data_IF_367511805933
#
_entry.id   IF_367511805933
#
_cell.length_a   1.000
_cell.length_b   1.000
_cell.length_c   1.000
_cell.angle_alpha   90.00
_cell.angle_beta   90.00
_cell.angle_gamma   90.00
#
_symmetry.space_group_name_H-M   'P 1'
#
loop_
_entity.id
_entity.type
_entity.pdbx_description
1 polymer ?
#
# COMPACT_ATOMS: atom_id res chain seq x y z
N UNK A 1 27.04 33.99 68.42
CA UNK A 1 28.17 35.30 69.28
C UNK A 1 27.81 36.52 68.09
N UNK A 2 27.04 37.47 68.44
CA UNK A 2 26.89 38.93 67.60
C UNK A 2 25.58 38.98 67.31
N UNK A 3 24.41 39.49 67.33
CA UNK A 3 24.61 40.85 67.47
C UNK A 3 23.97 41.41 66.37
N UNK A 4 23.21 42.29 65.81
CA UNK A 4 22.00 43.09 66.77
C UNK A 4 21.19 44.15 65.81
N UNK A 5 20.05 44.62 66.14
CA UNK A 5 19.54 45.87 65.08
C UNK A 5 18.33 45.41 64.50
N UNK A 6 17.05 45.80 65.30
CA UNK A 6 16.40 46.61 65.56
C UNK A 6 16.08 47.95 64.61
N UNK A 7 15.32 48.99 64.56
CA UNK A 7 14.16 49.14 65.19
C UNK A 7 13.30 50.54 64.30
N UNK A 8 12.32 50.66 64.40
CA UNK A 8 10.97 52.28 64.81
C UNK A 8 10.38 52.12 62.92
N UNK A 9 9.56 52.86 63.62
CA UNK A 9 8.28 53.17 64.46
C UNK A 9 7.22 53.77 63.97
N UNK A 10 6.39 54.14 65.11
CA UNK A 10 5.19 54.53 65.11
C UNK A 10 4.35 55.11 63.97
N UNK A 11 2.77 55.38 64.22
CA UNK A 11 2.31 56.09 64.96
C UNK A 11 0.77 55.67 65.11
N UNK A 12 0.46 56.06 66.19
CA UNK A 12 -0.94 55.63 66.93
C UNK A 12 -1.75 56.91 66.64
N UNK A 13 -3.58 56.85 66.69
CA UNK A 13 -4.27 57.99 66.77
C UNK A 13 -6.01 57.55 66.39
N UNK A 14 -5.69 56.74 67.92
CA UNK A 14 -7.56 57.74 68.61
C UNK A 14 -8.50 57.42 68.00
N UNK A 15 -9.81 57.76 68.77
CA UNK A 15 -11.15 58.35 69.26
C UNK A 15 -12.34 57.63 68.53
N UNK A 16 -13.08 56.75 69.24
CA UNK A 16 -14.43 56.54 69.79
C UNK A 16 -15.24 58.02 69.61
N UNK A 17 -16.54 57.82 68.52
CA UNK A 17 -18.00 57.97 69.35
C UNK A 17 -18.70 58.83 67.49
N UNK A 18 -19.62 58.00 67.09
CA UNK A 18 -21.25 58.17 67.42
C UNK A 18 -21.40 58.81 65.81
N UNK A 19 -22.78 58.13 65.81
CA UNK A 19 -24.09 58.87 65.49
C UNK A 19 -24.61 58.38 63.53
N UNK A 20 -25.78 57.57 63.48
CA UNK A 20 -26.62 57.92 63.26
C UNK A 20 -26.38 57.52 61.17
N UNK A 21 -27.27 57.25 60.42
CA UNK A 21 -28.73 56.65 60.32
C UNK A 21 -28.92 55.70 59.11
N UNK A 22 -30.40 54.69 59.33
CA UNK A 22 -30.89 53.92 57.99
C UNK A 22 -30.41 54.80 57.04
N UNK A 23 -30.23 53.94 56.08
CA UNK A 23 -31.10 53.72 54.36
C UNK A 23 -30.45 52.20 53.81
N UNK A 24 -31.59 51.62 53.91
CA UNK A 24 -31.61 50.57 53.53
C UNK A 24 -32.22 50.63 51.26
N UNK A 25 -31.10 50.15 50.72
CA UNK A 25 -31.91 50.06 49.59
C UNK A 25 -31.27 49.08 49.08
N UNK A 26 -31.83 47.90 48.58
CA UNK A 26 -31.52 47.12 47.79
C UNK A 26 -30.42 47.13 46.51
N UNK A 27 -29.74 45.83 46.55
CA UNK A 27 -29.53 45.52 45.33
C UNK A 27 -29.62 44.32 44.84
N UNK A 28 -30.08 43.75 44.42
CA UNK A 28 -30.44 42.02 44.37
C UNK A 28 -29.04 41.13 43.76
N UNK A 29 -28.37 40.47 44.59
CA UNK A 29 -27.66 39.01 44.28
C UNK A 29 -28.56 37.95 43.81
N UNK A 30 -29.30 37.70 42.79
CA UNK A 30 -30.05 36.45 43.06
C UNK A 30 -29.40 35.22 43.25
N UNK A 31 -30.02 34.39 43.91
CA UNK A 31 -29.66 33.18 44.32
C UNK A 31 -30.12 32.13 43.75
N UNK A 32 -30.78 32.14 42.44
CA UNK A 32 -31.13 31.54 41.37
C UNK A 32 -30.07 31.03 40.04
N UNK A 33 -28.71 31.51 39.72
CA UNK A 33 -27.81 31.52 38.97
C UNK A 33 -26.95 30.35 39.27
N UNK A 34 -26.86 30.04 40.93
CA UNK A 34 -25.97 28.81 41.35
C UNK A 34 -26.58 27.57 40.82
N UNK A 35 -28.32 27.38 41.42
CA UNK A 35 -28.70 25.79 41.03
C UNK A 35 -28.92 25.72 39.48
N UNK A 36 -28.80 26.44 38.31
CA UNK A 36 -29.06 25.80 37.40
C UNK A 36 -28.04 25.85 35.85
N UNK A 37 -26.68 25.85 36.57
CA UNK A 37 -25.61 25.37 36.01
C UNK A 37 -24.88 24.06 36.31
N UNK A 38 -25.36 23.60 37.56
CA UNK A 38 -25.01 22.14 37.76
C UNK A 38 -25.96 21.13 36.95
N UNK A 39 -27.26 21.03 36.94
CA UNK A 39 -27.94 20.12 35.49
C UNK A 39 -27.22 20.21 34.56
N UNK A 40 -26.51 21.94 33.73
CA UNK A 40 -26.35 21.48 32.33
C UNK A 40 -24.16 21.02 32.48
N UNK A 41 -23.83 21.34 32.92
CA UNK A 41 -22.44 20.60 33.51
C UNK A 41 -22.42 18.89 33.66
N UNK A 42 -23.54 18.50 34.92
CA UNK A 42 -23.84 17.21 34.33
C UNK A 42 -24.40 16.76 33.14
N UNK A 43 -25.40 17.57 32.27
CA UNK A 43 -25.73 16.89 31.07
C UNK A 43 -24.48 16.73 29.87
N UNK A 44 -23.42 18.38 30.25
CA UNK A 44 -22.50 17.80 29.27
C UNK A 44 -21.37 17.11 29.32
N UNK A 45 -21.32 16.48 30.82
CA UNK A 45 -20.49 15.65 31.01
C UNK A 45 -21.34 14.00 30.77
N UNK A 46 -22.42 14.30 30.64
CA UNK A 46 -23.18 12.86 30.48
C UNK A 46 -23.07 13.10 28.66
N UNK A 47 -23.07 13.38 28.28
CA UNK A 47 -22.92 13.90 26.25
C UNK A 47 -21.45 13.57 26.13
N UNK A 48 -20.42 13.95 26.79
CA UNK A 48 -18.81 13.42 26.88
C UNK A 48 -18.73 11.92 27.32
N UNK A 49 -19.53 11.56 28.19
CA UNK A 49 -19.83 10.20 28.30
C UNK A 49 -20.37 9.35 27.67
N UNK A 50 -21.37 9.66 26.49
CA UNK A 50 -22.09 8.88 25.30
C UNK A 50 -21.17 8.75 24.18
N UNK A 51 -20.01 9.33 24.30
CA UNK A 51 -18.92 9.02 23.00
C UNK A 51 -18.24 7.60 23.21
N UNK A 52 -18.61 7.32 24.55
CA UNK A 52 -17.85 5.35 24.25
C UNK A 52 -18.38 5.04 23.26
N UNK A 53 -17.38 4.63 22.21
CA UNK A 53 -17.66 4.13 20.94
C UNK A 53 -18.35 2.04 21.23
N UNK A 54 -19.61 2.44 20.53
CA UNK A 54 -20.48 1.55 20.75
C UNK A 54 -20.14 0.06 20.27
N UNK A 55 -20.38 -0.83 20.85
CA UNK A 55 -19.50 -2.51 20.54
C UNK A 55 -20.15 -2.64 19.36
N UNK A 56 -19.40 -3.00 18.39
CA UNK A 56 -19.76 -3.31 17.18
C UNK A 56 -18.75 -4.42 16.78
N UNK A 57 -19.24 -5.59 16.04
CA UNK A 57 -18.59 -6.90 15.41
C UNK A 57 -18.48 -6.58 14.05
N UNK A 58 -16.79 -6.24 13.79
CA UNK A 58 -16.04 -6.59 12.57
C UNK A 58 -16.88 -7.77 11.29
N UNK A 59 -17.41 -7.46 10.81
CA UNK A 59 -17.68 -8.74 9.57
C UNK A 59 -16.49 -8.32 8.43
N UNK A 60 -16.02 -9.35 8.22
CA UNK A 60 -15.37 -9.62 7.17
C UNK A 60 -15.92 -11.28 5.59
N UNK A 61 -15.51 -11.28 4.82
CA UNK A 61 -15.98 -12.51 4.11
C UNK A 61 -14.64 -12.47 3.05
N UNK A 62 -14.26 -14.28 3.45
CA UNK A 62 -13.77 -14.81 2.64
C UNK A 62 -14.30 -15.83 1.44
N UNK A 63 -14.64 -14.97 0.03
CA UNK A 63 -15.11 -15.81 -0.96
C UNK A 63 -14.23 -16.46 -1.98
N UNK A 64 -13.95 -17.18 -2.62
CA UNK A 64 -13.72 -17.34 -3.56
C UNK A 64 -12.22 -18.38 -3.26
N UNK A 65 -11.09 -17.72 -3.85
CA UNK A 65 -10.03 -18.42 -3.81
C UNK A 65 -8.79 -17.73 -2.51
N UNK A 66 -8.38 -19.04 -1.90
CA UNK A 66 -7.46 -18.12 -0.72
C UNK A 66 -6.29 -17.39 -1.26
N UNK A 67 -5.86 -16.43 -1.36
CA UNK A 67 -4.64 -16.38 -1.96
C UNK A 67 -3.70 -15.21 -0.72
N UNK A 68 -2.64 -14.69 -1.40
CA UNK A 68 -1.66 -13.64 -0.47
C UNK A 68 -2.72 -12.63 -0.15
N UNK A 69 -3.34 -11.87 -1.65
CA UNK A 69 -4.66 -10.60 -0.94
C UNK A 69 -5.51 -10.90 -0.42
N UNK A 70 -6.10 -12.55 0.06
CA UNK A 70 -7.20 -12.81 0.60
C UNK A 70 -6.54 -12.70 2.46
N UNK A 71 -4.88 -12.93 2.04
CA UNK A 71 -4.22 -12.61 3.34
C UNK A 71 -4.15 -11.59 4.03
N UNK A 72 -3.61 -10.43 2.74
CA UNK A 72 -3.50 -9.26 3.19
C UNK A 72 -4.50 -8.38 3.78
N UNK A 73 -5.97 -8.57 3.29
CA UNK A 73 -7.01 -8.62 3.58
C UNK A 73 -7.43 -8.72 5.23
N UNK A 74 -7.19 -9.86 5.38
CA UNK A 74 -7.50 -10.38 6.77
C UNK A 74 -6.80 -9.62 7.63
N UNK A 75 -5.41 -9.41 7.61
CA UNK A 75 -4.06 -8.56 8.29
C UNK A 75 -4.65 -7.37 8.47
N UNK A 76 -5.52 -6.28 7.18
CA UNK A 76 -5.84 -5.05 6.90
C UNK A 76 -7.00 -4.71 8.05
N UNK A 77 -7.59 -5.77 8.05
CA UNK A 77 -9.06 -5.82 9.15
C UNK A 77 -8.47 -6.17 10.46
N UNK A 78 -7.78 -7.17 10.52
CA UNK A 78 -7.62 -7.26 12.24
C UNK A 78 -6.52 -6.12 12.96
N UNK A 79 -6.01 -5.13 12.39
CA UNK A 79 -5.36 -4.09 12.40
C UNK A 79 -6.33 -3.57 13.00
N UNK A 80 -7.58 -3.44 13.19
CA UNK A 80 -8.71 -2.65 13.52
C UNK A 80 -9.43 -3.10 14.37
N UNK A 81 -9.14 -4.56 14.65
CA UNK A 81 -10.21 -5.71 15.44
C UNK A 81 -9.85 -5.06 16.72
N UNK A 82 -9.08 -4.44 17.30
CA UNK A 82 -9.05 -4.29 18.87
C UNK A 82 -9.93 -3.35 18.92
N UNK A 83 -10.69 -2.44 18.13
CA UNK A 83 -11.65 -1.55 18.05
C UNK A 83 -13.13 -2.07 18.35
N UNK A 84 -13.15 -3.06 17.80
CA UNK A 84 -14.59 -4.56 18.28
C UNK A 84 -14.46 -5.71 18.80
N UNK A 85 -16.01 -5.94 19.22
CA UNK A 85 -15.98 -6.52 20.54
C UNK A 85 -15.73 -7.96 19.87
N UNK A 86 -15.75 -8.19 18.80
CA UNK A 86 -15.29 -10.16 18.07
C UNK A 86 -15.45 -9.43 16.14
N UNK A 87 -13.95 -10.46 15.88
CA UNK A 87 -14.63 -10.04 14.34
C UNK A 87 -14.99 -11.63 13.80
N UNK A 88 -16.05 -11.20 12.85
CA UNK A 88 -17.00 -12.84 12.19
C UNK A 88 -16.78 -12.71 11.09
N UNK A 89 -15.95 -13.82 10.46
CA UNK A 89 -15.54 -14.15 9.68
C UNK A 89 -16.62 -15.25 8.37
N UNK A 90 -16.88 -14.94 7.63
CA UNK A 90 -17.87 -15.57 6.79
C UNK A 90 -16.84 -16.25 5.49
N UNK A 91 -16.75 -17.83 5.75
CA UNK A 91 -16.30 -18.56 4.73
C UNK A 91 -17.31 -19.44 3.49
N UNK A 92 -16.71 -18.95 2.13
CA UNK A 92 -17.34 -19.76 1.01
C UNK A 92 -16.24 -19.88 -0.11
N UNK A 93 -15.13 -20.89 -0.26
CA UNK A 93 -14.06 -21.28 -0.29
C UNK A 93 -13.38 -22.54 -0.73
N UNK A 94 -13.29 -23.23 -1.67
CA UNK A 94 -12.55 -24.28 -2.20
C UNK A 94 -11.53 -24.42 -1.77
N UNK A 95 -10.81 -23.63 -1.09
CA UNK A 95 -9.16 -24.09 -0.48
C UNK A 95 -8.58 -22.41 -1.49
N UNK A 96 -6.65 -22.87 -0.98
CA UNK A 96 -6.21 -21.80 -1.81
C UNK A 96 -4.64 -22.13 -1.47
N UNK A 97 -3.89 -21.12 -1.20
CA UNK A 97 -2.25 -21.20 -1.08
C UNK A 97 -2.25 -21.46 0.32
N UNK A 98 -1.33 -22.64 0.55
CA UNK A 98 -0.94 -22.92 1.89
C UNK A 98 -0.41 -21.74 2.32
N UNK A 99 0.52 -21.02 2.03
CA UNK A 99 1.43 -20.06 2.73
C UNK A 99 -0.12 -19.07 3.69
N UNK A 100 -0.85 -18.34 2.20
CA UNK A 100 -1.56 -17.59 2.67
C UNK A 100 -2.55 -18.29 3.53
N UNK A 101 -3.03 -19.31 3.71
CA UNK A 101 -3.88 -19.98 4.63
C UNK A 101 -3.13 -19.82 6.00
N UNK A 102 -1.70 -20.30 6.25
CA UNK A 102 -1.00 -20.34 7.69
C UNK A 102 -0.79 -18.83 8.01
N UNK A 103 -0.74 -17.70 7.06
CA UNK A 103 -0.95 -16.73 7.53
C UNK A 103 -2.06 -15.95 8.22
N UNK A 104 -3.22 -16.60 7.35
CA UNK A 104 -4.70 -16.11 8.14
C UNK A 104 -4.75 -16.80 9.49
N UNK A 105 -4.02 -18.09 9.38
CA UNK A 105 -4.59 -19.06 10.57
C UNK A 105 -3.57 -18.43 11.66
N UNK A 106 -2.28 -17.63 11.82
CA UNK A 106 -1.31 -17.11 12.37
C UNK A 106 -1.89 -15.64 12.83
N UNK A 107 -2.79 -15.07 11.98
CA UNK A 107 -3.23 -13.47 12.11
C UNK A 107 -4.89 -13.87 13.22
N UNK A 108 -5.76 -14.61 13.35
CA UNK A 108 -6.68 -15.36 13.69
C UNK A 108 -6.13 -15.78 15.71
N UNK A 109 -5.21 -16.69 15.82
CA UNK A 109 -4.32 -17.16 16.59
C UNK A 109 -4.00 -15.91 17.31
N UNK A 110 -3.14 -14.50 17.14
CA UNK A 110 -2.85 -13.46 17.62
C UNK A 110 -4.08 -12.36 17.89
N UNK A 111 -4.97 -12.62 17.41
CA UNK A 111 -5.92 -11.85 17.91
C UNK A 111 -6.24 -11.46 19.20
N UNK A 112 -5.91 -9.94 19.70
CA UNK A 112 -6.74 -9.70 20.79
C UNK A 112 -7.93 -10.07 21.36
N UNK A 113 -9.30 -9.84 20.24
CA UNK A 113 -10.62 -10.04 20.56
C UNK A 113 -11.13 -11.21 20.06
N UNK A 114 -12.19 -12.16 20.19
CA UNK A 114 -12.70 -13.15 19.99
C UNK A 114 -13.32 -13.01 18.38
N UNK A 115 -13.32 -14.24 17.91
CA UNK A 115 -13.07 -14.51 16.28
C UNK A 115 -14.12 -15.66 16.05
N UNK A 116 -15.42 -15.10 15.67
CA UNK A 116 -16.25 -16.01 14.90
C UNK A 116 -15.93 -16.85 13.64
N UNK A 117 -15.98 -17.58 13.49
CA UNK A 117 -15.71 -18.21 12.53
C UNK A 117 -17.23 -19.08 12.06
N UNK A 118 -17.94 -18.70 10.41
CA UNK A 118 -18.90 -19.19 9.89
C UNK A 118 -19.41 -19.65 8.43
N UNK A 119 -19.14 -20.75 8.64
CA UNK A 119 -19.43 -21.56 6.64
C UNK A 119 -20.71 -21.02 6.24
N UNK A 120 -21.23 -19.99 5.51
CA UNK A 120 -22.08 -19.23 5.06
C UNK A 120 -21.85 -18.46 3.67
N UNK A 121 -22.94 -18.04 2.44
CA UNK A 121 -23.82 -18.83 3.03
C UNK A 121 -24.84 -19.61 3.06
N UNK A 122 -25.70 -20.33 3.35
CA UNK A 122 -26.58 -21.62 3.13
C UNK A 122 -25.94 -22.39 1.56
N UNK A 123 -25.63 -23.45 2.08
CA UNK A 123 -25.06 -24.00 0.72
C UNK A 123 -23.53 -23.54 0.13
N UNK A 124 -22.98 -22.94 0.73
CA UNK A 124 -21.32 -22.62 1.17
C UNK A 124 -20.61 -23.70 1.38
N UNK A 125 -19.02 -23.38 1.66
CA UNK A 125 -18.43 -24.31 1.87
C UNK A 125 -17.40 -23.89 2.64
N UNK A 126 -16.48 -24.54 3.44
CA UNK A 126 -14.93 -24.14 3.78
C UNK A 126 -13.83 -25.11 3.61
N UNK A 127 -13.49 -25.28 2.26
CA UNK A 127 -12.79 -26.72 1.93
C UNK A 127 -11.59 -26.01 2.02
N UNK A 128 -10.39 -27.39 2.34
CA UNK A 128 -8.97 -27.34 2.28
C UNK A 128 -8.62 -26.13 3.08
N UNK A 129 -8.28 -24.96 2.48
CA UNK A 129 -7.29 -23.95 3.34
C UNK A 129 -9.03 -23.45 4.04
N UNK A 130 -9.99 -23.36 3.72
CA UNK A 130 -11.01 -22.91 4.48
C UNK A 130 -11.24 -23.37 5.50
N UNK A 131 -11.12 -24.95 5.75
CA UNK A 131 -11.25 -25.53 7.10
C UNK A 131 -10.24 -25.18 8.03
N UNK A 132 -9.14 -25.81 7.73
CA UNK A 132 -7.86 -24.99 8.89
C UNK A 132 -8.30 -23.24 8.99
N UNK A 133 -8.64 -22.67 8.55
CA UNK A 133 -9.46 -21.06 9.42
C UNK A 133 -10.41 -20.95 9.79
N UNK A 134 -11.32 -21.97 9.54
CA UNK A 134 -12.19 -22.50 10.80
C UNK A 134 -12.08 -22.72 11.90
N UNK A 135 -11.00 -23.89 11.84
CA UNK A 135 -10.95 -24.62 12.71
C UNK A 135 -9.73 -23.73 14.11
N UNK A 136 -9.32 -22.54 12.76
CA UNK A 136 -8.38 -21.48 14.02
C UNK A 136 -9.21 -20.36 14.33
N UNK A 137 -10.28 -20.42 14.13
CA UNK A 137 -11.60 -19.36 15.11
C UNK A 137 -11.71 -20.00 16.30
N UNK A 138 -11.77 -18.61 17.28
CA UNK A 138 -12.44 -19.32 18.47
C UNK A 138 -14.05 -19.71 19.04
N UNK A 139 -14.35 -19.58 17.98
CA UNK A 139 -15.96 -19.85 17.92
C UNK A 139 -16.71 -20.14 16.24
N UNK A 140 -16.54 -21.73 15.95
CA UNK A 140 -17.10 -22.11 14.80
C UNK A 140 -18.15 -22.59 14.42
N UNK A 141 -19.05 -22.11 13.11
CA UNK A 141 -20.79 -22.49 13.02
C UNK A 141 -20.41 -22.74 11.41
N UNK A 142 -21.80 -22.97 11.57
CA UNK A 142 -22.30 -23.78 9.72
C UNK A 142 -23.68 -23.53 9.58
N UNK A 143 -23.84 -22.89 8.00
CA UNK A 143 -24.57 -22.80 7.84
C UNK A 143 -25.62 -24.35 7.50
N UNK A 144 -27.06 -24.44 7.03
CA UNK A 144 -27.74 -25.39 6.44
C UNK A 144 -26.66 -25.47 5.58
N UNK A 145 -26.93 -26.86 4.61
CA UNK A 145 -26.37 -26.92 3.63
C UNK A 145 -25.29 -26.65 2.91
N UNK A 146 -24.32 -26.26 4.01
CA UNK A 146 -22.51 -26.15 4.14
C UNK A 146 -21.94 -27.65 3.95
N UNK A 147 -20.59 -27.56 3.64
CA UNK A 147 -19.39 -28.21 3.98
C UNK A 147 -17.94 -27.99 4.65
N UNK A 148 -17.80 -28.42 5.53
CA UNK A 148 -16.11 -28.38 5.64
C UNK A 148 -15.26 -29.63 5.49
N UNK A 149 -14.27 -29.59 5.03
CA UNK A 149 -13.64 -30.96 5.04
C UNK A 149 -12.32 -30.50 4.16
N UNK A 150 -11.96 -31.73 3.39
CA UNK A 150 -11.21 -31.93 1.90
C UNK A 150 -9.95 -31.02 2.03
N UNK A 151 -8.95 -31.88 3.12
CA UNK A 151 -7.83 -30.44 3.62
C UNK A 151 -6.81 -31.27 3.22
N UNK A 152 -6.92 -32.33 2.35
CA UNK A 152 -5.77 -32.95 1.95
C UNK A 152 -4.41 -32.24 1.26
N UNK A 153 -3.58 -31.35 1.52
CA UNK A 153 -2.15 -31.07 0.37
C UNK A 153 -2.38 -31.10 -0.94
N UNK A 154 -2.62 -30.67 -1.66
CA UNK A 154 -2.27 -30.65 -3.21
C UNK A 154 -1.32 -30.55 -3.61
N UNK A 155 -0.06 -30.85 -4.35
CA UNK A 155 0.81 -30.36 -5.39
C UNK A 155 0.89 -29.94 -6.78
N UNK A 156 0.95 -29.49 -7.51
CA UNK A 156 0.69 -29.84 -8.83
C UNK A 156 -0.11 -30.54 -9.79
N UNK A 157 -1.86 -30.39 -8.81
CA UNK A 157 -2.61 -30.99 -9.07
C UNK A 157 -2.91 -32.41 -8.19
N UNK A 158 -1.86 -32.68 -8.18
CA UNK A 158 -2.29 -34.23 -7.61
C UNK A 158 -2.34 -33.88 -6.05
N UNK A 159 -3.41 -34.51 -5.26
CA UNK A 159 -2.85 -35.14 -3.40
C UNK A 159 -1.40 -35.64 -2.90
N UNK A 160 -1.13 -34.84 -2.02
CA UNK A 160 0.12 -35.00 -1.72
C UNK A 160 0.07 -36.32 -0.87
N UNK A 161 1.05 -37.43 -0.92
CA UNK A 161 1.29 -38.38 -0.73
C UNK A 161 2.32 -38.64 0.24
N UNK A 162 3.86 -37.76 0.20
CA UNK A 162 4.70 -37.65 0.81
C UNK A 162 3.85 -37.23 2.21
N UNK A 163 4.77 -37.97 3.39
CA UNK A 163 4.27 -38.48 5.27
C UNK A 163 4.73 -37.56 5.58
N UNK A 164 6.03 -36.52 5.03
CA UNK A 164 6.49 -35.71 6.12
C UNK A 164 5.41 -34.03 5.72
N UNK A 165 4.75 -33.69 4.54
CA UNK A 165 3.99 -32.62 3.90
C UNK A 165 2.53 -33.15 4.95
N UNK A 166 2.61 -34.27 4.50
CA UNK A 166 1.03 -35.01 4.97
C UNK A 166 0.89 -35.07 6.67
N UNK A 167 1.76 -34.99 7.25
CA UNK A 167 1.70 -35.23 8.71
C UNK A 167 2.03 -34.01 9.50
N UNK A 168 2.94 -32.89 9.09
CA UNK A 168 2.78 -31.34 9.29
C UNK A 168 1.48 -31.00 8.91
N UNK A 169 0.51 -31.23 8.00
CA UNK A 169 -0.69 -30.53 8.07
C UNK A 169 -1.65 -31.39 8.71
N UNK A 170 -1.64 -32.48 9.10
CA UNK A 170 -2.13 -33.52 10.21
C UNK A 170 -2.27 -32.88 11.21
N UNK A 171 -1.12 -32.39 11.94
CA UNK A 171 -0.63 -32.30 12.95
C UNK A 171 -0.96 -30.88 13.56
N UNK A 172 -1.01 -29.94 12.77
CA UNK A 172 -1.22 -29.17 12.73
C UNK A 172 -2.52 -28.37 12.65
N UNK A 173 -3.66 -29.19 11.68
CA UNK A 173 -5.28 -29.30 11.69
C UNK A 173 -5.54 -30.25 13.44
N UNK A 174 -4.74 -30.45 13.63
CA UNK A 174 -5.51 -31.60 15.04
C UNK A 174 -4.91 -30.50 16.13
N UNK A 175 -3.89 -29.51 15.97
CA UNK A 175 -3.74 -28.54 16.91
C UNK A 175 -4.48 -27.68 17.22
N UNK A 176 -4.67 -27.18 16.20
CA UNK A 176 -5.81 -26.09 16.08
C UNK A 176 -7.16 -25.95 16.59
N UNK A 177 -7.58 -27.72 16.26
CA UNK A 177 -8.85 -28.25 16.87
C UNK A 177 -8.79 -27.77 18.00
N UNK A 178 -7.75 -28.46 18.90
CA UNK A 178 -7.31 -29.25 20.07
C UNK A 178 -7.14 -27.68 21.01
N UNK A 179 -6.76 -26.67 20.74
CA UNK A 179 -6.14 -25.00 21.12
C UNK A 179 -7.76 -24.55 21.26
N UNK A 180 -8.72 -24.90 20.72
CA UNK A 180 -10.19 -23.99 20.39
C UNK A 180 -10.83 -25.63 21.14
N UNK A 181 -10.45 -26.49 22.16
CA UNK A 181 -12.01 -27.40 22.51
C UNK A 181 -12.30 -28.58 21.47
N UNK A 182 -12.06 -28.32 20.37
CA UNK A 182 -12.48 -29.31 19.30
C UNK A 182 -11.85 -30.94 18.89
N UNK A 183 -13.01 -31.73 18.50
CA UNK A 183 -12.23 -33.10 18.52
C UNK A 183 -10.62 -32.84 17.62
N UNK A 184 -9.34 -33.07 18.14
CA UNK A 184 -8.28 -33.44 17.18
C UNK A 184 -8.44 -34.72 16.43
N UNK A 185 -9.29 -35.48 17.18
CA UNK A 185 -9.07 -37.11 16.09
C UNK A 185 -9.51 -37.18 14.88
N UNK A 186 -11.01 -36.20 15.22
CA UNK A 186 -12.27 -36.21 13.23
C UNK A 186 -10.95 -34.94 12.77
N UNK A 187 -10.35 -34.13 13.47
CA UNK A 187 -9.76 -33.18 12.72
C UNK A 187 -8.61 -33.33 11.90
N UNK A 188 -7.86 -34.48 12.43
CA UNK A 188 -6.69 -35.05 11.73
C UNK A 188 -7.01 -35.93 10.32
N UNK A 189 -8.53 -37.10 10.86
CA UNK A 189 -8.27 -37.42 9.67
C UNK A 189 -9.39 -36.64 8.39
N UNK A 190 -9.81 -35.51 8.66
CA UNK A 190 -10.31 -34.47 7.87
C UNK A 190 -8.77 -34.66 6.28
N UNK A 191 -8.02 -34.80 7.37
CA UNK A 191 -6.29 -34.39 6.21
C UNK A 191 -5.79 -35.66 5.64
N UNK A 192 -6.22 -36.69 6.24
CA UNK A 192 -5.54 -37.62 6.64
C UNK A 192 -6.67 -38.98 5.64
N UNK A 193 -7.47 -38.64 6.02
CA UNK A 193 -8.89 -39.38 4.88
C UNK A 193 -9.33 -38.83 4.11
N UNK A 194 -9.07 -37.12 3.80
CA UNK A 194 -10.04 -36.28 3.09
C UNK A 194 -11.35 -36.17 3.05
N UNK A 195 -11.59 -36.73 4.32
CA UNK A 195 -13.15 -36.39 4.85
C UNK A 195 -13.70 -35.03 4.84
N UNK A 196 -15.23 -34.94 4.73
CA UNK A 196 -16.05 -34.12 4.82
C UNK A 196 -17.06 -34.36 5.68
N UNK A 197 -17.17 -33.11 6.11
CA UNK A 197 -18.67 -33.11 7.11
C UNK A 197 -19.74 -31.96 6.76
N UNK A 198 -20.72 -32.05 6.93
CA UNK A 198 -22.01 -31.42 6.97
C UNK A 198 -22.41 -30.40 8.36
N UNK A 199 -22.88 -29.97 8.15
CA UNK A 199 -23.06 -29.27 9.70
C UNK A 199 -23.41 -30.05 10.50
N UNK A 200 -24.25 -31.02 10.41
CA UNK A 200 -25.04 -31.82 11.93
C UNK A 200 -23.70 -32.88 11.96
N UNK A 201 -22.86 -33.14 10.83
CA UNK A 201 -21.97 -34.33 11.56
C UNK A 201 -21.11 -33.62 12.21
N UNK A 202 -20.60 -32.36 11.88
CA UNK A 202 -19.65 -31.29 12.30
C UNK A 202 -19.93 -31.25 13.74
N UNK A 203 -21.05 -30.75 14.23
CA UNK A 203 -21.43 -30.44 15.39
C UNK A 203 -21.52 -31.81 16.03
N UNK A 204 -21.81 -33.21 15.53
CA UNK A 204 -21.84 -34.02 16.39
C UNK A 204 -20.17 -34.44 16.84
N UNK A 205 -19.61 -34.53 15.52
CA UNK A 205 -18.39 -34.73 16.14
C UNK A 205 -17.27 -33.66 16.82
N UNK A 206 -17.82 -32.47 17.20
CA UNK A 206 -17.01 -31.45 17.96
C UNK A 206 -16.40 -30.65 17.12
N UNK A 207 -16.52 -30.61 16.19
CA UNK A 207 -15.17 -29.45 14.91
C UNK A 207 -16.48 -27.84 14.84
N UNK A 208 -17.60 -27.65 15.39
CA UNK A 208 -17.95 -26.99 15.10
C UNK A 208 -18.85 -26.80 16.80
N UNK A 209 -19.39 -25.77 16.47
CA UNK A 209 -19.80 -25.02 18.51
C UNK A 209 -21.61 -25.15 18.07
N UNK A 210 -21.57 -24.52 16.84
CA UNK A 210 -23.29 -24.02 16.33
C UNK A 210 -23.67 -24.47 14.99
N UNK A 211 -24.91 -24.68 14.93
CA UNK A 211 -25.52 -24.73 13.45
C UNK A 211 -26.40 -23.83 13.52
N UNK A 212 -25.94 -22.48 12.70
CA UNK A 212 -27.11 -21.49 12.60
C UNK A 212 -27.87 -21.17 10.83
N UNK A 213 -28.86 -20.38 10.74
CA UNK A 213 -29.43 -20.03 9.37
C UNK A 213 -28.78 -19.13 9.00
N UNK A 214 -28.03 -18.00 9.63
CA UNK A 214 -28.38 -16.54 9.52
C UNK A 214 -27.34 -16.40 10.59
N UNK A 215 -26.74 -14.86 10.47
CA UNK A 215 -25.76 -14.34 10.97
C UNK A 215 -26.27 -13.94 12.88
N UNK A 216 -27.80 -13.76 12.81
CA UNK A 216 -28.58 -13.11 13.70
C UNK A 216 -28.70 -14.44 14.42
N UNK A 217 -29.12 -15.66 13.97
CA UNK A 217 -29.57 -16.70 14.94
C UNK A 217 -27.54 -17.33 15.34
N UNK A 218 -26.67 -17.11 14.80
CA UNK A 218 -25.44 -17.50 14.81
C UNK A 218 -24.94 -16.66 16.17
N UNK A 219 -24.81 -14.98 16.28
CA UNK A 219 -25.24 -14.28 17.40
C UNK A 219 -25.42 -14.65 18.67
N UNK A 220 -26.41 -14.77 18.33
CA UNK A 220 -27.63 -15.19 19.57
C UNK A 220 -26.83 -16.20 20.63
N UNK A 221 -26.75 -17.67 19.44
CA UNK A 221 -26.50 -18.59 20.05
C UNK A 221 -24.92 -18.82 20.32
N UNK A 222 -23.78 -17.62 20.04
CA UNK A 222 -22.49 -17.24 20.32
C UNK A 222 -22.49 -16.57 21.21
N UNK A 223 -23.20 -15.71 21.63
CA UNK A 223 -23.36 -15.15 22.76
C UNK A 223 -23.03 -15.40 24.34
N UNK A 224 -22.57 -14.96 25.07
CA UNK A 224 -22.21 -15.79 26.36
C UNK A 224 -21.47 -16.93 26.44
N UNK A 225 -21.37 -17.32 25.16
CA UNK A 225 -19.78 -18.60 25.50
C UNK A 225 -18.29 -17.81 25.79
N UNK A 226 -17.88 -19.00 26.41
CA UNK A 226 -16.48 -18.36 26.63
C UNK A 226 -15.39 -18.75 26.10
N UNK A 227 -14.50 -17.85 25.71
CA UNK A 227 -13.92 -18.53 23.92
C UNK A 227 -11.88 -18.02 24.55
N UNK A 228 -11.66 -19.03 24.05
CA UNK A 228 -9.87 -18.64 24.46
C UNK A 228 -8.81 -17.68 23.85
N UNK A 229 -8.78 -16.67 23.78
CA UNK A 229 -7.83 -15.64 23.02
C UNK A 229 -6.28 -15.58 23.27
N UNK A 230 -5.70 -15.25 21.91
CA UNK A 230 -4.30 -14.63 22.75
C UNK A 230 -4.09 -13.79 24.06
N UNK A 231 -5.26 -12.97 24.44
CA UNK A 231 -5.63 -12.06 25.28
C UNK A 231 -5.83 -12.90 26.68
N UNK A 232 -5.79 -13.88 26.67
CA UNK A 232 -6.72 -15.06 27.65
C UNK A 232 -7.95 -15.41 27.78
N UNK A 233 -9.10 -15.52 28.35
CA UNK A 233 -10.48 -16.12 28.03
C UNK A 233 -11.34 -15.16 28.11
N UNK A 234 -12.10 -15.29 27.33
CA UNK A 234 -13.29 -13.65 26.67
C UNK A 234 -14.44 -14.37 26.89
N UNK A 235 -15.34 -13.81 27.38
CA UNK A 235 -17.03 -13.97 27.58
C UNK A 235 -17.27 -12.98 25.65
N UNK A 236 -17.98 -14.11 24.74
CA UNK A 236 -18.70 -13.47 23.66
C UNK A 236 -19.80 -12.51 24.22
N UNK A 237 -19.45 -11.28 23.65
CA UNK A 237 -21.09 -10.15 24.14
C UNK A 237 -21.41 -9.76 22.64
N UNK A 238 -22.25 -10.67 22.86
CA UNK A 238 -22.15 -10.51 20.69
C UNK A 238 -23.83 -10.28 20.66
N UNK A 239 -24.97 -10.54 21.25
CA UNK A 239 -26.31 -10.22 20.70
C UNK A 239 -26.20 -9.44 20.37
N UNK A 240 -27.14 -9.03 19.54
CA UNK A 240 -27.70 -7.43 19.50
C UNK A 240 -26.85 -6.14 18.86
N UNK A 241 -25.76 -6.48 18.76
CA UNK A 241 -24.70 -5.62 18.61
C UNK A 241 -24.33 -4.91 16.90
N UNK A 242 -24.20 -4.11 16.89
CA UNK A 242 -24.12 -3.42 15.21
C UNK A 242 -23.12 -4.54 14.51
N UNK A 243 -23.52 -4.67 13.12
CA UNK A 243 -22.13 -5.25 12.31
C UNK A 243 -21.44 -4.85 11.60
N UNK A 244 -20.36 -4.20 11.11
CA UNK A 244 -19.91 -3.47 10.80
C UNK A 244 -19.39 -4.07 9.70
N UNK A 245 -19.92 -4.33 8.10
CA UNK A 245 -19.21 -4.83 7.28
C UNK A 245 -17.94 -4.46 6.69
N UNK A 246 -16.75 -4.65 6.65
CA UNK A 246 -15.76 -4.21 5.67
C UNK A 246 -15.21 -4.98 4.72
N UNK A 247 -15.15 -4.32 3.29
CA UNK A 247 -14.77 -4.97 2.38
C UNK A 247 -13.01 -5.03 2.24
N UNK A 248 -12.56 -5.68 1.04
CA UNK A 248 -10.99 -5.38 0.83
C UNK A 248 -10.72 -4.38 0.74
N UNK A 249 -9.57 -3.32 1.09
CA UNK A 249 -9.12 -2.31 0.24
C UNK A 249 -8.68 -2.77 -1.24
N UNK A 250 -8.35 -1.34 -1.68
CA UNK A 250 -7.90 -1.20 -2.82
C UNK A 250 -6.61 -2.21 -3.46
N UNK A 251 -5.81 -1.90 -2.32
CA UNK A 251 -4.55 -2.63 -2.49
C UNK A 251 -4.74 -4.35 -1.76
N UNK A 252 -5.44 -4.63 -1.03
CA UNK A 252 -5.71 -6.28 -1.05
C UNK A 252 -6.30 -6.54 -2.13
N UNK A 253 -7.46 -6.12 -3.20
CA UNK A 253 -8.01 -6.55 -4.47
C UNK A 253 -7.37 -6.54 -5.35
N UNK A 254 -6.31 -5.38 -5.43
CA UNK A 254 -5.30 -5.85 -6.68
C UNK A 254 -4.26 -6.52 -6.10
N UNK A 255 -3.65 -6.70 -5.09
CA UNK A 255 -3.00 -8.29 -4.71
C UNK A 255 -3.41 -9.44 -5.00
N UNK A 256 -5.47 -9.35 -4.48
CA UNK A 256 -6.07 -10.98 -5.04
C UNK A 256 -6.11 -11.12 -6.52
N UNK A 257 -5.89 -9.96 -7.36
CA UNK A 257 -6.35 -10.00 -8.56
C UNK A 257 -4.93 -10.47 -9.29
N UNK A 258 -4.21 -10.47 -8.22
CA UNK A 258 -2.30 -10.66 -9.68
C UNK A 258 -2.80 -11.84 -8.62
N UNK A 259 -2.39 -12.36 -7.52
CA UNK A 259 -2.58 -13.96 -6.95
C UNK A 259 -3.61 -14.63 -7.76
N UNK A 260 -4.07 -14.38 -8.41
CA UNK A 260 -4.66 -15.68 -8.74
C UNK A 260 -4.06 -16.07 -10.27
N UNK A 261 -4.41 -17.48 -9.89
CA UNK A 261 -3.47 -18.44 -11.20
C UNK A 261 -3.55 -17.75 -12.30
N UNK A 262 -4.79 -17.77 -13.32
CA UNK A 262 -5.11 -17.30 -14.50
C UNK A 262 -4.36 -16.66 -14.90
N UNK A 263 -4.56 -15.10 -13.92
CA UNK A 263 -4.61 -13.93 -14.03
C UNK A 263 -2.90 -13.77 -14.44
N UNK A 264 -2.00 -14.40 -13.28
CA UNK A 264 -0.87 -14.09 -12.92
C UNK A 264 -0.20 -14.87 -14.48
N UNK A 265 -0.87 -16.36 -14.47
CA UNK A 265 -0.14 -16.78 -15.98
C UNK A 265 -0.35 -16.27 -17.21
N UNK A 266 -1.82 -15.94 -17.72
CA UNK A 266 -1.83 -14.95 -18.52
C UNK A 266 -0.64 -13.42 -18.68
N UNK A 267 -0.56 -13.18 -17.53
CA UNK A 267 0.34 -11.83 -17.23
C UNK A 267 1.71 -12.61 -17.78
N UNK A 268 1.85 -13.73 -17.30
CA UNK A 268 3.58 -14.34 -17.48
C UNK A 268 3.69 -13.89 -18.93
N UNK A 269 2.84 -14.74 -19.53
CA UNK A 269 2.63 -15.20 -20.96
C UNK A 269 3.09 -14.29 -22.22
N UNK A 270 1.75 -13.24 -21.77
CA UNK A 270 1.85 -12.18 -22.64
C UNK A 270 2.76 -11.13 -22.27
N UNK A 271 3.49 -11.04 -21.09
CA UNK A 271 4.72 -10.17 -20.93
C UNK A 271 6.02 -11.23 -21.65
N UNK A 272 5.89 -12.16 -21.84
CA UNK A 272 7.06 -12.98 -22.48
C UNK A 272 6.73 -12.61 -24.03
N UNK A 273 5.63 -12.83 -24.69
CA UNK A 273 5.29 -12.62 -25.48
C UNK A 273 5.69 -11.09 -26.09
N UNK A 274 5.23 -10.12 -25.48
CA UNK A 274 5.82 -8.98 -25.52
C UNK A 274 6.86 -8.09 -25.15
N UNK A 275 7.61 -9.21 -23.82
CA UNK A 275 9.17 -8.69 -24.40
C UNK A 275 10.03 -9.75 -25.58
N UNK A 276 9.26 -10.87 -26.38
CA UNK A 276 10.21 -11.31 -27.61
C UNK A 276 9.98 -10.03 -28.39
N UNK A 277 8.16 -9.18 -28.55
CA UNK A 277 8.44 -8.39 -29.47
C UNK A 277 9.11 -6.94 -29.43
N UNK A 278 8.90 -6.69 -28.31
CA UNK A 278 10.31 -5.57 -27.89
C UNK A 278 11.93 -5.83 -28.19
N UNK A 279 12.09 -7.15 -28.04
CA UNK A 279 13.45 -7.34 -27.99
C UNK A 279 13.97 -7.15 -29.70
N UNK A 280 13.21 -7.73 -30.61
CA UNK A 280 13.32 -7.91 -31.97
C UNK A 280 12.68 -6.62 -32.32
N UNK A 281 12.14 -5.49 -32.18
CA UNK A 281 12.01 -4.35 -32.50
C UNK A 281 12.03 -2.87 -31.64
N UNK A 282 13.19 -2.89 -31.05
CA UNK A 282 13.71 -2.01 -30.25
C UNK A 282 13.29 -0.70 -30.21
N UNK A 283 12.78 -0.44 -29.31
CA UNK A 283 12.52 1.83 -29.03
C UNK A 283 11.14 1.78 -28.89
N UNK A 284 9.62 0.66 -29.54
CA UNK A 284 8.72 0.48 -28.39
C UNK A 284 8.52 -0.17 -27.45
N UNK A 285 9.28 0.41 -26.70
CA UNK A 285 8.83 -0.08 -25.03
C UNK A 285 8.35 -1.42 -24.88
N UNK A 286 8.32 -2.51 -25.53
CA UNK A 286 7.54 -3.70 -25.23
C UNK A 286 8.59 -4.10 -24.58
N UNK A 287 9.89 -4.40 -24.18
CA UNK A 287 10.97 -5.20 -23.58
C UNK A 287 10.56 -4.49 -21.99
N UNK A 288 9.86 -3.25 -22.01
CA UNK A 288 9.55 -2.73 -20.53
C UNK A 288 8.32 -3.40 -20.10
N UNK A 289 7.45 -3.13 -20.80
CA UNK A 289 5.69 -3.61 -20.46
C UNK A 289 6.03 -5.46 -20.37
N UNK A 290 6.74 -5.66 -21.25
CA UNK A 290 6.84 -7.75 -21.39
C UNK A 290 7.72 -7.97 -19.88
N UNK A 291 8.79 -7.10 -19.57
CA UNK A 291 9.56 -7.13 -18.20
C UNK A 291 8.65 -7.00 -17.08
N UNK A 292 7.66 -5.58 -17.35
CA UNK A 292 6.70 -5.72 -15.96
C UNK A 292 5.19 -6.59 -15.97
N UNK A 293 5.19 -6.63 -16.90
CA UNK A 293 3.93 -7.47 -17.07
C UNK A 293 4.69 -9.25 -16.75
N UNK A 294 5.65 -9.68 -16.86
CA UNK A 294 6.71 -11.16 -16.36
C UNK A 294 6.62 -10.79 -14.92
N UNK A 295 7.12 -9.52 -14.73
CA UNK A 295 6.96 -9.56 -13.12
C UNK A 295 5.95 -9.17 -11.78
N UNK A 296 4.81 -8.94 -12.74
CA UNK A 296 3.50 -8.75 -12.08
C UNK A 296 3.03 -10.11 -12.02
N UNK A 297 3.11 -11.08 -13.00
CA UNK A 297 2.44 -12.38 -12.89
C UNK A 297 3.23 -13.05 -12.16
N UNK A 298 4.50 -12.92 -11.73
CA UNK A 298 5.79 -13.56 -10.59
C UNK A 298 5.46 -13.09 -9.14
N UNK A 299 4.88 -11.93 -9.22
CA UNK A 299 4.23 -11.58 -7.97
C UNK A 299 3.32 -12.50 -7.14
N UNK A 300 1.96 -12.35 -8.83
CA UNK A 300 0.61 -13.35 -8.56
C UNK A 300 0.94 -14.97 -8.03
N UNK A 301 2.33 -15.67 -8.24
CA UNK A 301 2.90 -16.95 -7.72
C UNK A 301 2.93 -17.17 -6.72
N UNK A 302 3.27 -15.94 -5.63
CA UNK A 302 3.85 -15.92 -4.64
C UNK A 302 5.80 -15.36 -4.55
N UNK A 303 5.87 -14.73 -5.44
CA UNK A 303 7.04 -13.94 -5.28
C UNK A 303 7.08 -12.86 -4.10
N UNK A 304 7.54 -13.05 -3.67
CA UNK A 304 7.76 -11.82 -2.53
C UNK A 304 7.50 -10.31 -2.90
N UNK A 305 6.78 -9.66 -2.35
CA UNK A 305 6.20 -7.91 -3.10
C UNK A 305 7.38 -6.93 -3.17
N UNK A 306 8.15 -7.44 -2.00
CA UNK A 306 9.68 -6.55 -1.91
C UNK A 306 10.80 -7.52 -2.61
N UNK A 307 10.35 -8.61 -3.17
CA UNK A 307 11.60 -8.77 -4.18
C UNK A 307 11.33 -8.31 -5.24
N UNK A 308 9.78 -8.29 -5.72
CA UNK A 308 9.35 -8.37 -6.90
C UNK A 308 9.55 -6.52 -6.79
N UNK A 309 9.20 -5.65 -5.82
CA UNK A 309 9.96 -4.23 -5.64
C UNK A 309 10.87 -3.97 -5.83
N UNK A 310 12.02 -4.40 -5.22
CA UNK A 310 13.44 -4.27 -5.62
C UNK A 310 13.67 -4.98 -7.00
N UNK A 311 13.03 -5.58 -7.78
CA UNK A 311 13.03 -5.51 -9.09
C UNK A 311 12.93 -4.77 -9.88
N UNK A 312 11.67 -4.20 -9.67
CA UNK A 312 11.07 -3.53 -10.46
C UNK A 312 11.47 -2.24 -10.19
N UNK A 313 12.39 -2.04 -9.18
CA UNK A 313 13.15 -0.42 -9.30
C UNK A 313 14.73 -1.02 -10.22
N UNK A 314 14.82 -1.99 -9.77
CA UNK A 314 16.42 -1.90 -10.64
C UNK A 314 16.11 -2.18 -12.14
N UNK A 315 15.30 -2.39 -12.14
CA UNK A 315 14.29 -2.41 -13.69
C UNK A 315 14.12 -1.04 -14.18
N UNK A 316 13.37 -0.43 -13.55
CA UNK A 316 13.20 1.25 -13.47
C UNK A 316 14.88 1.81 -13.63
N UNK A 317 15.50 1.29 -12.71
CA UNK A 317 16.94 2.28 -12.90
C UNK A 317 17.75 1.75 -13.75
N UNK A 318 17.61 0.41 -14.58
CA UNK A 318 18.25 -0.05 -15.82
C UNK A 318 17.79 0.86 -16.53
N UNK A 319 16.16 1.25 -17.19
CA UNK A 319 15.58 1.76 -18.20
C UNK A 319 15.98 3.47 -17.95
N UNK A 320 16.07 4.11 -17.13
CA UNK A 320 16.56 5.26 -17.15
C UNK A 320 18.01 5.28 -17.26
N UNK A 321 19.06 4.39 -16.97
CA UNK A 321 20.52 4.41 -17.69
C UNK A 321 20.58 3.98 -18.53
N UNK A 322 19.69 3.19 -19.63
CA UNK A 322 19.47 2.86 -20.78
C UNK A 322 19.22 4.20 -21.68
N UNK A 323 18.14 5.26 -21.05
CA UNK A 323 18.24 6.39 -21.92
C UNK A 323 19.15 7.59 -22.23
N UNK A 324 19.79 7.57 -20.91
CA UNK A 324 20.86 8.30 -20.74
C UNK A 324 21.91 7.89 -21.81
N UNK A 325 22.02 6.68 -22.08
CA UNK A 325 23.16 6.19 -22.56
C UNK A 325 22.82 6.71 -24.67
N UNK A 326 21.31 5.65 -24.44
CA UNK A 326 20.84 6.02 -25.60
C UNK A 326 19.58 6.85 -25.85
N UNK A 327 19.90 8.21 -26.26
CA UNK A 327 18.56 9.17 -25.94
C UNK A 327 17.42 9.47 -26.90
N UNK A 328 16.13 8.52 -26.75
CA UNK A 328 15.50 8.35 -28.07
C UNK A 328 13.84 9.04 -27.60
N UNK A 329 13.02 8.70 -28.20
CA UNK A 329 11.45 9.01 -27.82
C UNK A 329 11.13 9.44 -26.36
N UNK A 330 11.95 9.26 -25.56
CA UNK A 330 11.65 9.17 -24.03
C UNK A 330 10.63 8.38 -23.43
N UNK A 331 10.33 7.08 -24.12
CA UNK A 331 9.61 6.00 -23.67
C UNK A 331 10.09 5.31 -22.39
N UNK A 332 11.97 4.85 -22.70
CA UNK A 332 12.48 3.71 -21.81
C UNK A 332 12.62 5.00 -20.79
N UNK A 333 12.87 6.25 -20.64
CA UNK A 333 12.87 7.24 -19.44
C UNK A 333 11.64 7.26 -18.52
N UNK A 334 10.29 7.34 -19.33
CA UNK A 334 8.89 7.68 -18.76
C UNK A 334 8.52 6.31 -17.89
N UNK A 335 8.73 5.16 -18.76
CA UNK A 335 8.71 3.83 -18.19
C UNK A 335 9.87 3.40 -17.45
N UNK A 336 10.93 3.91 -17.04
CA UNK A 336 11.76 4.01 -16.06
C UNK A 336 11.45 4.87 -14.76
N UNK A 337 11.23 5.49 -15.38
CA UNK A 337 10.53 6.30 -13.83
C UNK A 337 9.42 6.24 -13.07
N UNK A 338 8.35 5.18 -14.09
CA UNK A 338 6.74 4.61 -13.16
C UNK A 338 7.49 3.53 -12.52
N UNK A 339 8.34 2.55 -13.37
CA UNK A 339 8.72 1.03 -12.48
C UNK A 339 9.58 1.30 -11.36
N UNK A 340 9.94 2.35 -11.23
CA UNK A 340 11.70 2.61 -10.44
C UNK A 340 10.45 3.48 -9.14
N UNK A 341 9.87 4.46 -8.95
CA UNK A 341 8.45 4.55 -8.04
C UNK A 341 7.23 3.72 -7.95
N UNK A 342 6.59 2.60 -8.62
CA UNK A 342 5.97 1.91 -8.08
C UNK A 342 6.86 0.88 -7.64
N UNK A 343 7.91 0.33 -7.87
CA UNK A 343 9.03 -0.15 -7.05
C UNK A 343 9.31 -0.08 -5.53
N UNK A 344 9.67 1.61 -5.81
CA UNK A 344 9.98 1.85 -4.11
C UNK A 344 8.77 2.01 -3.33
N UNK A 345 7.32 2.34 -3.91
CA UNK A 345 6.05 2.00 -2.99
C UNK A 345 6.10 0.62 -2.71
N UNK A 346 5.81 -0.46 -3.64
CA UNK A 346 6.52 -1.90 -3.46
C UNK A 346 7.25 -2.32 -1.78
N UNK A 347 8.40 -2.02 -1.86
CA UNK A 347 9.35 -1.76 -1.03
C UNK A 347 8.90 -1.51 0.40
N UNK A 348 8.25 -0.04 0.21
CA UNK A 348 7.58 0.73 1.10
C UNK A 348 6.63 0.22 2.21
N UNK A 349 6.23 -0.98 1.38
CA UNK A 349 4.92 -1.97 2.61
C UNK A 349 5.68 -3.33 3.20
N UNK A 350 6.94 -2.40 3.81
CA UNK A 350 7.52 -4.09 4.29
C UNK A 350 6.80 -3.35 5.90
N UNK A 351 6.29 -4.39 6.18
CA UNK A 351 6.12 -4.14 7.84
C UNK A 351 6.69 -5.49 8.25
N UNK A 352 8.42 -5.68 8.71
CA UNK A 352 8.59 -7.00 9.43
C UNK A 352 7.81 -7.69 10.23
N UNK A 353 7.23 -8.78 10.28
CA UNK A 353 7.01 -10.16 10.96
C UNK A 353 8.24 -9.26 12.15
N UNK A 354 7.33 -9.74 13.46
CA UNK A 354 7.41 -9.11 14.75
C UNK A 354 9.13 -8.86 14.85
N UNK A 355 10.17 -7.87 14.29
CA UNK A 355 11.17 -7.28 14.92
C UNK A 355 10.92 -6.60 15.60
N UNK A 356 11.35 -5.96 17.33
CA UNK A 356 11.36 -5.25 18.25
C UNK A 356 11.77 -3.88 17.93
N UNK A 357 10.92 -3.16 16.74
CA UNK A 357 10.96 -1.99 16.05
C UNK A 357 10.17 -0.71 16.81
N UNK A 358 10.14 0.14 17.21
CA UNK A 358 8.92 0.74 17.29
C UNK A 358 7.97 1.64 16.32
N UNK A 359 7.22 1.32 16.57
CA UNK A 359 5.35 1.96 15.08
C UNK A 359 6.45 3.22 14.93
N UNK A 360 6.66 4.34 15.73
CA UNK A 360 7.14 5.48 14.94
C UNK A 360 8.11 5.32 14.07
N UNK A 361 9.34 4.37 14.54
CA UNK A 361 10.39 4.59 13.61
C UNK A 361 9.84 3.76 12.19
N UNK A 362 8.75 2.81 12.06
CA UNK A 362 8.82 2.41 10.96
C UNK A 362 7.75 3.86 10.18
N UNK A 363 7.63 4.15 10.90
CA UNK A 363 6.32 5.63 10.07
C UNK A 363 7.34 6.24 9.52
N UNK A 364 8.29 6.86 10.24
CA UNK A 364 9.20 7.55 10.22
C UNK A 364 10.11 6.97 8.93
N UNK A 365 10.54 5.59 8.90
CA UNK A 365 11.26 5.13 7.50
C UNK A 365 10.53 5.13 6.39
N UNK A 366 9.03 4.67 6.42
CA UNK A 366 8.27 4.95 5.22
C UNK A 366 8.30 6.19 4.82
N UNK A 367 7.35 6.87 6.00
CA UNK A 367 7.55 8.97 5.71
C UNK A 367 8.59 8.92 4.93
N UNK A 368 10.02 8.94 5.63
CA UNK A 368 11.62 9.03 4.50
C UNK A 368 11.59 8.61 3.22
N UNK A 369 11.45 7.31 3.49
CA UNK A 369 11.49 6.94 1.54
C UNK A 369 10.58 7.57 1.21
N UNK A 370 8.93 7.58 1.16
CA UNK A 370 8.55 8.30 0.37
C UNK A 370 8.53 9.47 -0.35
N UNK A 371 9.09 10.20 0.82
CA UNK A 371 9.34 11.97 0.41
C UNK A 371 11.01 11.82 -0.20
N UNK A 372 11.92 10.78 -0.06
CA UNK A 372 12.96 10.66 -1.09
C UNK A 372 12.54 10.67 -2.86
N UNK A 373 11.52 9.28 -2.60
CA UNK A 373 10.60 9.01 -4.09
C UNK A 373 10.10 10.42 -4.55
N UNK A 374 9.72 10.98 -3.85
CA UNK A 374 8.62 12.10 -4.29
C UNK A 374 9.92 13.04 -4.61
N UNK A 375 10.92 13.51 -4.10
CA UNK A 375 11.96 14.70 -4.23
C UNK A 375 12.68 13.99 -5.29
N UNK A 376 12.51 13.12 -5.69
CA UNK A 376 13.67 12.09 -6.60
C UNK A 376 12.61 12.75 -8.25
N UNK A 377 11.24 11.80 -8.27
CA UNK A 377 10.55 12.15 -9.39
C UNK A 377 10.48 13.23 -9.28
N UNK A 378 9.84 14.39 -8.34
CA UNK A 378 10.12 15.88 -9.03
C UNK A 378 11.43 16.73 -9.25
N UNK A 379 12.71 16.01 -8.55
CA UNK A 379 14.05 16.65 -9.50
C UNK A 379 14.45 15.96 -11.03
N UNK A 380 14.29 14.63 -11.09
CA UNK A 380 14.02 14.21 -12.73
C UNK A 380 12.96 14.92 -13.74
N UNK A 381 11.71 14.82 -13.20
CA UNK A 381 10.56 15.88 -13.86
C UNK A 381 11.23 17.11 -14.45
N UNK A 382 11.75 17.97 -13.13
CA UNK A 382 12.85 19.36 -13.71
C UNK A 382 13.61 19.00 -14.84
N UNK A 383 14.53 18.16 -14.62
CA UNK A 383 15.16 17.78 -15.55
C UNK A 383 15.06 17.65 -16.93
N UNK A 384 14.05 16.51 -16.77
CA UNK A 384 13.53 16.47 -18.22
C UNK A 384 12.49 17.91 -18.98
N UNK A 385 11.91 18.90 -17.64
CA UNK A 385 11.64 20.06 -18.09
C UNK A 385 12.68 20.52 -18.69
N UNK A 386 13.79 21.16 -17.68
CA UNK A 386 14.89 21.50 -18.46
C UNK A 386 15.62 20.71 -19.59
N UNK A 387 15.53 20.03 -20.17
CA UNK A 387 16.09 19.25 -21.13
C UNK A 387 15.19 19.76 -22.50
N UNK A 388 14.12 19.06 -22.22
CA UNK A 388 12.89 19.49 -23.70
C UNK A 388 12.97 21.36 -23.71
N UNK A 389 13.64 22.54 -23.19
CA UNK A 389 13.30 23.58 -22.87
C UNK A 389 14.78 24.16 -23.40
N UNK A 390 15.67 23.34 -23.21
CA UNK A 390 16.95 23.48 -23.55
C UNK A 390 17.33 23.10 -25.02
N UNK A 391 16.29 21.83 -25.73
CA UNK A 391 16.29 21.46 -26.98
C UNK A 391 15.48 22.71 -28.22
N UNK A 392 14.49 23.45 -27.21
CA UNK A 392 13.95 24.24 -28.24
C UNK A 392 15.10 25.71 -28.24
N UNK A 393 16.06 25.95 -27.66
CA UNK A 393 17.17 27.48 -28.17
C UNK A 393 17.66 26.65 -29.50
N UNK A 394 17.68 27.05 -30.38
CA UNK A 394 18.16 27.09 -31.49
C UNK A 394 19.80 27.35 -31.03
N UNK A 395 20.89 26.55 -31.52
CA UNK A 395 22.41 26.60 -31.46
C UNK A 395 22.46 28.28 -31.53
N UNK A 396 23.22 28.54 -30.94
CA UNK A 396 23.56 30.26 -31.68
C UNK A 396 24.63 30.07 -32.07
N UNK A 397 24.95 30.28 -33.37
CA UNK A 397 25.89 29.97 -33.97
C UNK A 397 27.00 30.71 -34.18
N UNK A 398 27.68 31.03 -33.47
CA UNK A 398 28.83 32.30 -33.78
C UNK A 398 29.66 31.57 -35.03
N UNK A 399 29.12 31.99 -35.99
CA UNK A 399 30.02 32.43 -37.47
C UNK A 399 30.92 33.68 -37.70
N UNK A 400 32.22 33.21 -37.58
CA UNK A 400 32.76 34.76 -37.34
C UNK A 400 32.16 35.13 -39.09
N UNK A 401 32.06 36.82 -39.01
CA UNK A 401 31.59 37.42 -40.28
C UNK A 401 32.77 37.43 -41.19
N UNK A 402 33.83 37.17 -41.11
CA UNK A 402 34.74 37.25 -42.41
C UNK A 402 35.23 35.77 -42.82
N UNK A 403 35.68 35.99 -43.86
CA UNK A 403 36.48 34.35 -44.26
C UNK A 403 37.26 34.99 -45.36
N UNK A 404 38.01 33.56 -45.77
CA UNK A 404 38.54 33.95 -47.44
C UNK A 404 38.50 33.21 -48.47
N UNK A 405 37.97 33.36 -49.71
CA UNK A 405 37.91 32.88 -51.10
C UNK A 405 39.00 31.85 -51.12
N UNK A 406 38.34 30.22 -51.08
CA UNK A 406 39.40 29.35 -51.81
C UNK A 406 40.04 29.32 -53.37
N UNK A 407 38.28 30.14 -53.88
CA UNK A 407 38.29 29.90 -55.47
C UNK A 407 37.57 31.46 -56.38
N UNK A 408 37.69 31.20 -57.40
CA UNK A 408 36.77 32.52 -58.01
C UNK A 408 35.21 32.13 -58.15
N UNK A 409 34.91 33.09 -57.45
CA UNK A 409 33.17 32.82 -57.15
C UNK A 409 32.60 34.24 -57.60
N UNK A 410 31.79 33.43 -58.80
CA UNK A 410 31.13 34.42 -59.65
C UNK A 410 29.75 35.04 -59.12
N UNK A 411 29.15 35.99 -59.06
CA UNK A 411 28.15 36.28 -58.94
C UNK A 411 27.04 35.04 -58.67
N UNK A 412 26.51 34.74 -58.15
CA UNK A 412 25.41 33.58 -58.34
C UNK A 412 25.79 32.70 -58.35
N UNK A 413 27.24 32.88 -58.39
CA UNK A 413 27.92 31.13 -58.58
C UNK A 413 27.85 30.18 -56.99
N UNK A 414 27.81 29.23 -57.00
CA UNK A 414 28.57 28.30 -55.74
C UNK A 414 30.08 28.23 -55.61
N UNK A 415 30.75 28.50 -54.68
CA UNK A 415 32.19 27.65 -54.56
C UNK A 415 32.03 27.44 -53.10
N UNK A 416 33.63 27.60 -52.59
CA UNK A 416 34.33 27.52 -51.58
C UNK A 416 34.73 28.63 -50.82
N UNK A 417 34.71 29.12 -49.37
CA UNK A 417 35.48 30.09 -48.54
C UNK A 417 35.78 29.16 -47.10
N UNK A 418 37.12 29.49 -46.87
CA UNK A 418 37.86 29.36 -45.65
C UNK A 418 37.18 30.31 -44.54
N UNK A 419 36.44 29.39 -42.87
CA UNK A 419 36.03 30.77 -42.21
C UNK A 419 36.77 30.16 -41.05
N UNK A 420 37.33 30.49 -40.43
CA UNK A 420 38.02 30.23 -38.25
C UNK A 420 38.73 29.02 -38.81
N UNK A 421 39.12 28.32 -40.50
CA UNK A 421 40.00 27.02 -40.49
C UNK A 421 39.29 26.18 -41.68
N UNK A 422 37.53 26.49 -41.26
CA UNK A 422 36.91 25.20 -42.27
C UNK A 422 36.56 25.77 -43.22
N UNK A 423 36.17 24.97 -44.34
CA UNK A 423 35.98 25.19 -45.50
C UNK A 423 34.06 25.17 -45.79
N UNK A 424 33.48 26.10 -46.26
CA UNK A 424 32.34 26.40 -46.43
C UNK A 424 31.70 26.54 -47.71
N UNK A 425 30.61 26.49 -48.36
CA UNK A 425 30.14 26.50 -49.49
C UNK A 425 29.45 27.72 -49.13
N UNK A 426 30.07 28.53 -49.59
CA UNK A 426 29.37 30.44 -50.04
C UNK A 426 28.97 30.58 -51.88
N UNK A 427 27.82 31.39 -52.07
CA UNK A 427 27.32 31.83 -52.79
C UNK A 427 28.14 33.30 -52.61
N UNK A 428 28.83 34.18 -53.98
CA UNK A 428 29.21 35.34 -53.72
C UNK A 428 27.67 36.33 -54.24
N UNK A 429 27.38 37.71 -53.90
CA UNK A 429 26.86 38.85 -54.64
C UNK A 429 27.32 39.48 -55.53
N UNK A 430 28.67 39.56 -55.14
CA UNK A 430 29.47 40.27 -56.34
C UNK A 430 30.59 39.66 -56.57
N UNK A 431 31.67 39.83 -57.66
CA UNK A 431 32.97 38.66 -58.27
C UNK A 431 33.64 38.69 -57.02
N UNK A 432 34.04 37.62 -56.50
CA UNK A 432 34.90 37.53 -55.54
C UNK A 432 36.07 36.47 -56.01
N UNK A 433 37.60 37.00 -55.77
CA UNK A 433 38.35 36.07 -56.58
C UNK A 433 39.26 35.00 -55.42
N UNK A 434 39.68 34.29 -56.19
CA UNK A 434 40.71 33.08 -55.10
C UNK A 434 41.76 34.30 -53.67
N UNK A 435 41.64 33.70 -52.90
CA UNK A 435 42.17 34.15 -51.90
C UNK A 435 41.81 35.79 -51.32
N UNK A 436 40.68 36.51 -51.77
CA UNK A 436 40.13 37.55 -51.53
C UNK A 436 39.73 37.28 -49.99
N UNK A 437 39.64 38.58 -49.24
CA UNK A 437 38.81 38.40 -48.35
C UNK A 437 37.36 38.96 -48.35
N UNK A 438 36.74 38.02 -47.76
CA UNK A 438 35.08 38.18 -47.83
C UNK A 438 34.27 37.98 -46.53
N UNK A 439 33.71 38.97 -46.37
CA UNK A 439 32.11 38.94 -44.84
C UNK A 439 31.16 38.59 -45.75
N UNK A 440 30.89 37.45 -44.66
CA UNK A 440 29.57 36.76 -44.64
C UNK A 440 28.85 37.84 -44.31
N UNK A 441 27.69 37.88 -45.31
CA UNK A 441 26.60 39.07 -45.31
C UNK A 441 24.75 38.21 -44.80
N UNK A 442 25.20 36.54 -44.69
CA UNK A 442 23.89 35.88 -44.38
C UNK A 442 23.96 34.34 -44.50
N UNK A 443 23.15 33.95 -44.65
CA UNK A 443 23.53 31.94 -44.81
C UNK A 443 21.55 31.43 -45.03
N UNK A 444 21.53 31.13 -46.13
CA UNK A 444 20.30 30.68 -47.45
C UNK A 444 20.75 28.88 -47.54
N UNK A 445 19.70 28.15 -47.02
CA UNK A 445 20.30 26.80 -47.11
C UNK A 445 21.34 25.90 -46.86
N UNK A 446 21.97 26.68 -45.83
CA UNK A 446 23.59 25.51 -45.48
C UNK A 446 24.54 26.41 -46.57
N UNK A 447 24.52 27.27 -47.20
CA UNK A 447 25.20 27.75 -48.06
C UNK A 447 25.52 29.53 -47.61
N UNK A 448 27.09 30.03 -47.27
CA UNK A 448 26.84 31.21 -46.78
C UNK A 448 26.68 32.50 -47.55
N UNK A 449 26.03 33.52 -47.99
CA UNK A 449 26.39 34.84 -49.05
C UNK A 449 27.18 35.54 -48.61
N UNK A 450 28.23 35.40 -49.42
CA UNK A 450 29.30 36.46 -49.18
C UNK A 450 29.68 37.74 -49.99
N UNK A 451 30.00 38.66 -49.45
CA UNK A 451 30.15 40.12 -50.26
C UNK A 451 31.90 40.24 -49.94
N UNK A 452 33.15 40.55 -51.54
CA UNK A 452 34.31 41.18 -50.96
C UNK A 452 34.21 42.05 -50.11
N UNK A 453 35.88 42.04 -49.03
CA UNK A 453 35.30 43.33 -48.40
C UNK A 453 36.17 44.41 -48.72
N UNK A 454 35.67 45.70 -49.13
CA UNK A 454 35.96 46.33 -49.41
C UNK A 454 37.79 46.99 -48.53
N UNK A 455 38.95 47.02 -49.81
CA UNK A 455 40.04 47.34 -49.16
C UNK A 455 40.16 49.01 -48.56
N UNK A 456 39.94 49.02 -47.36
CA UNK A 456 40.23 50.90 -47.11
C UNK A 456 41.95 50.84 -47.11
#
# INVERSE_FOLDING_TARGET
MERDRQREEHDSGDRIRGKRTRHNTWRCWNKETGMRFFPAVLFFAAILAACAQQPAVLWIELNGYISPGTATYVEEAFALASQYSAVLITLDTLGGSADAMLKIVETIQRSPVPVIGYVYPAGGKALSAGTYILMATHYAAMAPGTLIGSAQPVSGGEPVTDSKVLNFFAEKMGTLAESQGRNRDEAVKIVLENKNFNPQRALEARLVEAVATDVEELLAKADGSVVKTFAGEKVLRVKGIPLIKKGPSMTASAVALLSDPLVSSLLITLGILTLLFGLTSPGWGGEVAGGLMILLGLVGQGLNINIAGALLAAIGAGLLLYELVSPGFGLAGVGGILALTIGIILLGGYSPAPAFVAQEWLTQFQTTVIAIAVFAAAFLGFLAYKSFTAQKKRPREWVSMHGRAVEDIKPGGVGYIVVDGEYWRATARRLVKEHERVRIVGREGGVFVVEPEDST
#
